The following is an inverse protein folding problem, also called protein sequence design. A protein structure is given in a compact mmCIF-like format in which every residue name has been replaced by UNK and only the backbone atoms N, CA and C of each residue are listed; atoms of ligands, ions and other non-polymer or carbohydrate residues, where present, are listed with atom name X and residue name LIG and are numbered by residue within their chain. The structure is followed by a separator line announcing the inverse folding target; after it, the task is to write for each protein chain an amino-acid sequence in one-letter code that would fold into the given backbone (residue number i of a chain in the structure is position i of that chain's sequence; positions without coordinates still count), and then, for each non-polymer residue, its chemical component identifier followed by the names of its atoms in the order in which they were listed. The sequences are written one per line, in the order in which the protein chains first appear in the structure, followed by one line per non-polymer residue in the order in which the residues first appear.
data_IF_589190945143
#
_entry.id   IF_589190945143
#
_cell.length_a   1.000
_cell.length_b   1.000
_cell.length_c   1.000
_cell.angle_alpha   90.00
_cell.angle_beta   90.00
_cell.angle_gamma   90.00
#
_symmetry.space_group_name_H-M   'P 1'
#
loop_
_entity.id
_entity.type
_entity.pdbx_description
1 polymer ?
#
# COMPACT_ATOMS: atom_id res chain seq x y z
N UNK A 1 2.42 -6.28 -20.09
CA UNK A 1 2.08 -5.70 -18.65
C UNK A 1 2.88 -4.54 -19.07
N UNK A 2 3.88 -4.49 -18.39
CA UNK A 2 5.03 -2.51 -17.62
C UNK A 2 4.69 -2.17 -19.17
N UNK A 3 4.79 -2.58 -19.91
CA UNK A 3 4.89 -1.36 -20.89
C UNK A 3 3.80 -1.03 -21.72
N UNK A 4 2.67 -1.81 -21.10
CA UNK A 4 1.34 -1.64 -21.96
C UNK A 4 0.90 -0.43 -21.23
N UNK A 5 0.80 -0.45 -19.88
CA UNK A 5 0.37 0.50 -18.58
C UNK A 5 1.26 1.74 -18.62
N UNK A 6 2.31 1.53 -18.77
CA UNK A 6 3.23 2.96 -18.67
C UNK A 6 2.90 3.89 -19.90
N UNK A 7 2.92 2.66 -20.78
CA UNK A 7 2.51 3.69 -22.54
C UNK A 7 0.98 3.76 -22.45
N UNK A 8 0.21 3.98 -21.19
CA UNK A 8 -1.33 4.28 -21.33
C UNK A 8 -1.34 5.38 -22.02
N UNK A 9 -1.82 6.52 -22.93
CA UNK A 9 -2.40 7.98 -22.78
C UNK A 9 -2.95 8.54 -21.72
N UNK A 10 -3.86 7.64 -20.95
CA UNK A 10 -4.71 7.91 -19.94
C UNK A 10 -3.41 7.92 -18.20
N UNK A 11 -2.04 7.52 -18.41
CA UNK A 11 -1.56 7.32 -17.42
C UNK A 11 0.14 8.67 -17.59
N UNK A 12 -0.28 10.06 -17.40
CA UNK A 12 0.28 11.31 -18.26
C UNK A 12 0.83 12.17 -16.98
N UNK A 13 -0.08 11.64 -15.68
CA UNK A 13 0.19 12.87 -14.76
C UNK A 13 1.05 12.10 -13.58
N UNK A 14 1.97 13.13 -12.96
CA UNK A 14 2.52 12.26 -12.05
C UNK A 14 1.54 12.01 -10.90
N UNK A 15 0.69 12.19 -10.24
CA UNK A 15 -0.74 11.43 -9.84
C UNK A 15 -1.27 9.97 -9.75
N UNK A 16 -1.05 9.77 -11.74
CA UNK A 16 -1.23 8.87 -11.54
C UNK A 16 -0.64 7.09 -11.16
N UNK A 17 0.44 7.41 -11.60
CA UNK A 17 1.17 6.75 -10.87
C UNK A 17 0.90 6.08 -9.26
N UNK A 18 0.31 7.14 -8.58
CA UNK A 18 -0.25 6.84 -6.92
C UNK A 18 -1.88 6.20 -7.09
N UNK A 19 -2.02 6.88 -8.64
CA UNK A 19 -3.57 5.93 -8.06
C UNK A 19 -3.82 5.00 -8.80
N UNK A 20 -2.92 3.93 -9.94
CA UNK A 20 -2.89 3.36 -10.45
C UNK A 20 -2.45 1.92 -9.56
N UNK A 21 -1.16 2.12 -8.90
CA UNK A 21 -0.78 1.57 -7.62
C UNK A 21 -1.61 0.90 -6.89
N UNK A 22 -2.27 2.34 -6.05
CA UNK A 22 -3.86 2.01 -4.94
C UNK A 22 -5.11 0.92 -6.08
N UNK A 23 -5.03 0.82 -6.76
CA UNK A 23 -6.08 0.17 -7.46
C UNK A 23 -5.95 -0.90 -7.40
N UNK A 24 -4.52 -1.19 -8.59
CA UNK A 24 -3.76 -2.61 -8.18
C UNK A 24 -3.87 -3.71 -6.84
N UNK A 25 -3.46 -2.34 -5.62
CA UNK A 25 -2.77 -2.98 -5.01
C UNK A 25 -4.63 -3.14 -3.90
N UNK A 26 -5.44 -2.74 -4.18
CA UNK A 26 -7.08 -3.12 -3.66
C UNK A 26 -7.29 -4.34 -4.38
N UNK A 27 -7.19 -4.64 -5.61
CA UNK A 27 -7.18 -5.32 -6.01
C UNK A 27 -6.42 -6.87 -5.36
N UNK A 28 -4.99 -7.17 -5.05
CA UNK A 28 -4.43 -7.62 -4.38
C UNK A 28 -4.79 -7.87 -3.33
N UNK A 29 -5.19 -7.14 -2.27
CA UNK A 29 -5.80 -7.21 -1.33
C UNK A 29 -7.07 -7.76 -0.80
N UNK A 30 -8.29 -7.95 -1.84
CA UNK A 30 -9.56 -8.52 -1.66
C UNK A 30 -8.94 -10.14 -2.04
N UNK A 31 -7.91 -10.32 -2.55
CA UNK A 31 -7.56 -11.37 -3.11
C UNK A 31 -6.82 -12.51 -2.33
N UNK A 32 -5.99 -11.72 -1.27
CA UNK A 32 -5.56 -12.02 -0.04
C UNK A 32 -6.46 -12.46 1.26
N UNK A 33 -7.49 -11.54 1.27
CA UNK A 33 -8.29 -11.65 2.23
C UNK A 33 -9.35 -12.69 2.23
N UNK A 34 -9.81 -13.02 0.89
CA UNK A 34 -10.60 -14.36 0.52
C UNK A 34 -9.43 -15.50 0.78
N UNK A 35 -7.93 -15.51 0.34
CA UNK A 35 -7.37 -16.97 0.18
C UNK A 35 -7.33 -17.44 2.00
N UNK A 36 -7.13 -16.20 2.74
CA UNK A 36 -7.08 -16.11 4.36
C UNK A 36 -8.35 -16.96 5.20
N UNK A 37 -9.61 -16.89 4.52
CA UNK A 37 -10.90 -17.55 4.55
C UNK A 37 -10.97 -18.56 3.94
N UNK A 38 -9.65 -19.25 2.53
CA UNK A 38 -9.78 -20.78 2.00
C UNK A 38 -10.03 -21.79 2.33
N UNK A 39 -10.43 -22.63 2.96
CA UNK A 39 -9.73 -24.10 3.90
C UNK A 39 -8.66 -24.55 3.44
N UNK A 40 -8.13 -24.20 2.55
CA UNK A 40 -6.26 -24.14 2.15
C UNK A 40 -5.33 -23.47 3.46
N UNK A 41 -6.02 -22.65 3.95
CA UNK A 41 -5.10 -21.63 4.85
C UNK A 41 -5.26 -22.26 6.59
N UNK A 42 -5.59 -23.68 6.52
CA UNK A 42 -5.26 -24.40 7.85
C UNK A 42 -6.91 -24.65 8.52
N UNK A 43 -6.60 -25.54 9.41
CA UNK A 43 -8.32 -26.35 10.15
C UNK A 43 -9.01 -25.17 11.04
N UNK A 44 -10.15 -25.36 10.69
CA UNK A 44 -10.89 -24.35 11.53
C UNK A 44 -11.18 -25.07 13.20
N UNK A 45 -9.90 -24.56 14.01
CA UNK A 45 -9.89 -24.19 15.25
C UNK A 45 -10.25 -23.26 15.85
N UNK A 46 -10.77 -22.37 14.87
CA UNK A 46 -11.21 -21.29 15.69
C UNK A 46 -12.90 -21.12 15.79
N UNK A 47 -13.58 -20.51 17.00
CA UNK A 47 -15.14 -20.24 16.76
C UNK A 47 -15.44 -19.62 15.67
N UNK A 48 -16.95 -20.07 15.08
CA UNK A 48 -17.08 -19.20 13.79
C UNK A 48 -16.68 -17.31 14.23
N UNK A 49 -17.22 -17.25 15.12
CA UNK A 49 -17.51 -15.57 15.86
C UNK A 49 -16.22 -15.15 16.08
N UNK A 50 -15.23 -15.62 16.04
CA UNK A 50 -13.54 -15.38 16.11
C UNK A 50 -13.34 -15.41 15.26
N UNK A 51 -13.12 -15.69 13.98
CA UNK A 51 -12.78 -16.21 12.96
C UNK A 51 -13.09 -15.20 11.76
N UNK A 52 -14.64 -15.06 12.39
CA UNK A 52 -15.36 -12.95 11.56
C UNK A 52 -15.04 -11.82 12.11
N UNK A 53 -14.34 -12.32 13.26
CA UNK A 53 -14.16 -11.19 14.15
C UNK A 53 -12.81 -10.16 13.37
N UNK A 54 -11.72 -11.08 13.52
CA UNK A 54 -10.27 -11.01 12.77
C UNK A 54 -9.96 -11.34 11.77
N UNK A 55 -11.25 -11.39 10.59
CA UNK A 55 -11.01 -11.58 9.15
C UNK A 55 -11.72 -9.89 9.02
N UNK A 56 -12.64 -9.63 9.74
CA UNK A 56 -13.48 -8.27 9.52
C UNK A 56 -12.24 -7.22 9.98
N UNK A 57 -11.52 -7.75 10.74
CA UNK A 57 -10.36 -6.33 11.32
C UNK A 57 -9.13 -6.52 10.48
N UNK A 58 -9.23 -7.21 9.58
CA UNK A 58 -7.78 -7.68 8.73
C UNK A 58 -8.77 -6.93 7.31
N UNK A 59 -9.66 -7.49 7.00
CA UNK A 59 -10.47 -6.55 6.01
C UNK A 59 -10.36 -4.96 5.83
N UNK A 60 -10.40 -4.47 6.69
CA UNK A 60 -10.37 -3.38 6.91
C UNK A 60 -9.21 -2.82 7.05
N UNK A 61 -8.14 -3.22 8.02
CA UNK A 61 -7.05 -3.15 8.38
C UNK A 61 -5.63 -2.92 7.08
N UNK A 62 -5.71 -4.22 6.68
CA UNK A 62 -4.75 -4.67 5.99
C UNK A 62 -5.35 -4.35 4.59
N UNK A 63 -6.61 -4.05 4.25
CA UNK A 63 -6.72 -3.42 2.45
C UNK A 63 -6.04 -2.04 2.90
N UNK A 64 -6.90 -1.43 3.91
CA UNK A 64 -6.04 0.20 4.11
C UNK A 64 -4.02 0.19 3.88
N UNK A 65 -3.88 -0.67 4.77
CA UNK A 65 -2.12 -0.80 4.44
C UNK A 65 -2.04 -0.90 3.11
N UNK A 66 -2.86 -1.59 2.28
CA UNK A 66 -2.39 -2.16 1.13
C UNK A 66 -2.46 -1.00 -0.10
N UNK A 67 -3.24 -0.39 0.07
CA UNK A 67 -3.72 1.02 0.04
C UNK A 67 -2.87 2.34 0.15
N UNK A 68 -2.30 2.15 1.68
CA UNK A 68 -1.30 3.18 2.10
C UNK A 68 0.50 2.97 1.12
N UNK A 69 0.48 1.89 1.22
CA UNK A 69 1.98 1.21 1.03
C UNK A 69 1.92 1.49 -0.37
N UNK A 70 1.06 1.33 -1.03
CA UNK A 70 1.18 1.27 -2.76
C UNK A 70 0.97 2.71 -3.03
N UNK A 71 0.53 3.52 -2.74
CA UNK A 71 0.27 4.73 -2.56
C UNK A 71 1.85 5.68 -2.31
N UNK A 72 2.02 5.17 -1.03
CA UNK A 72 3.82 5.69 -0.95
C UNK A 72 4.46 5.21 -2.06
N UNK A 73 4.48 3.89 -2.42
CA UNK A 73 5.57 3.62 -3.52
C UNK A 73 5.05 3.90 -5.10
N UNK A 74 3.77 4.22 -5.19
CA UNK A 74 3.50 5.10 -6.12
C UNK A 74 4.05 6.77 -6.17
N UNK A 75 3.99 7.42 -5.25
CA UNK A 75 4.34 8.35 -4.83
C UNK A 75 5.77 8.49 -5.27
N UNK A 76 7.03 7.48 -5.05
CA UNK A 76 8.50 7.91 -4.89
C UNK A 76 8.69 7.11 -6.90
N UNK A 77 7.46 6.04 -6.77
CA UNK A 77 7.77 5.90 -8.76
C UNK A 77 7.52 6.97 -9.50
N UNK A 78 6.48 7.89 -9.07
CA UNK A 78 6.49 9.32 -9.84
C UNK A 78 7.72 10.10 -9.73
N UNK A 79 8.18 10.27 -8.68
CA UNK A 79 9.39 11.15 -8.29
C UNK A 79 10.48 10.37 -9.35
N UNK A 80 10.33 9.46 -9.57
CA UNK A 80 11.66 8.38 -10.04
C UNK A 80 11.59 8.79 -11.70
N UNK A 81 10.23 9.12 -12.17
CA UNK A 81 10.16 9.79 -13.27
C UNK A 81 10.46 11.20 -14.04
N UNK A 82 10.50 12.22 -12.12
CA UNK A 82 10.54 13.54 -12.82
C UNK A 82 11.96 13.85 -12.57
N UNK A 83 12.88 12.94 -11.35
CA UNK A 83 14.38 12.71 -11.64
C UNK A 83 15.27 11.75 -12.28
N UNK A 84 15.67 11.66 -13.21
CA UNK A 84 16.21 10.65 -14.34
C UNK A 84 16.91 9.79 -13.25
N UNK A 85 17.99 10.90 -12.99
CA UNK A 85 19.59 10.82 -12.07
C UNK A 85 19.22 9.78 -10.91
N UNK A 86 18.12 10.09 -10.32
CA UNK A 86 18.15 9.30 -8.80
C UNK A 86 17.59 8.31 -9.22
N UNK A 87 17.03 7.70 -9.90
CA UNK A 87 15.32 6.97 -10.36
C UNK A 87 15.90 6.15 -9.61
N UNK A 88 16.75 5.35 -9.40
CA UNK A 88 17.12 3.87 -8.76
C UNK A 88 16.87 3.64 -7.63
N UNK A 89 17.80 4.79 -6.70
CA UNK A 89 18.03 5.63 -5.55
C UNK A 89 16.77 5.51 -4.98
N UNK A 90 15.26 6.57 -5.66
CA UNK A 90 14.22 7.13 -5.20
C UNK A 90 13.02 5.54 -5.24
N UNK A 91 13.60 4.21 -6.23
CA UNK A 91 12.94 3.11 -6.06
C UNK A 91 12.85 2.34 -4.87
N UNK A 92 14.04 1.87 -4.95
CA UNK A 92 15.34 1.37 -3.93
C UNK A 92 14.58 1.94 -2.42
N UNK A 93 14.64 2.84 -2.15
CA UNK A 93 14.19 3.62 -0.99
C UNK A 93 12.68 3.35 -0.98
N UNK A 94 11.97 3.80 -2.16
CA UNK A 94 10.71 3.57 -1.55
C UNK A 94 10.33 2.02 -1.63
N UNK A 95 10.34 0.96 -1.96
CA UNK A 95 10.30 -0.30 -2.03
C UNK A 95 10.54 -1.01 -0.88
N UNK A 96 11.78 -0.38 -0.17
CA UNK A 96 12.43 -0.90 1.43
C UNK A 96 11.59 -0.44 2.40
N UNK A 97 10.74 1.01 2.01
CA UNK A 97 10.39 1.78 3.45
C UNK A 97 8.85 1.10 3.18
N UNK A 98 8.27 0.68 2.25
CA UNK A 98 6.85 0.17 2.24
C UNK A 98 7.26 -1.49 2.81
N UNK A 99 7.89 -2.40 2.17
CA UNK A 99 8.32 -3.59 3.12
C UNK A 99 8.73 -3.49 4.58
N UNK A 100 9.09 -2.87 5.10
CA UNK A 100 9.28 -2.59 6.29
C UNK A 100 8.09 -2.26 7.05
N UNK A 101 7.39 -0.99 6.82
CA UNK A 101 6.54 -0.48 7.40
C UNK A 101 5.28 -1.59 6.98
N UNK A 102 4.82 -2.44 6.18
CA UNK A 102 4.16 -3.64 6.05
C UNK A 102 4.45 -5.23 6.64
N UNK A 103 5.67 -5.40 6.89
CA UNK A 103 6.07 -6.36 7.79
C UNK A 103 6.00 -5.72 9.43
N UNK A 104 6.25 -4.47 9.69
CA UNK A 104 6.24 -3.96 10.62
C UNK A 104 4.20 -4.05 11.16
N UNK A 105 4.08 -4.06 10.34
CA UNK A 105 2.55 -4.09 10.88
C UNK A 105 1.97 -5.42 10.97
N UNK A 106 2.64 -6.52 10.03
CA UNK A 106 2.42 -7.56 10.56
C UNK A 106 2.80 -8.33 11.19
N UNK A 107 3.91 -8.10 11.69
CA UNK A 107 4.63 -8.50 12.92
C UNK A 107 3.79 -7.83 14.41
N UNK A 108 3.76 -6.60 13.87
CA UNK A 108 2.64 -6.17 15.15
C UNK A 108 1.22 -6.62 15.50
N UNK A 109 0.46 -7.16 14.59
CA UNK A 109 -0.90 -8.24 15.16
C UNK A 109 -0.77 -9.23 15.23
N UNK A 110 0.35 -10.20 14.47
CA UNK A 110 0.72 -11.59 15.02
C UNK A 110 1.21 -11.76 15.53
N UNK A 111 1.99 -11.24 16.30
CA UNK A 111 3.46 -11.59 17.45
C UNK A 111 3.49 -10.42 18.88
N UNK A 112 2.85 -9.44 18.70
CA UNK A 112 3.07 -8.58 20.03
C UNK A 112 1.68 -8.64 20.39
N UNK A 113 1.35 -8.76 22.20
CA UNK A 113 0.77 -8.56 23.06
C UNK A 113 0.38 -7.49 23.35
N UNK A 114 -0.80 -7.30 23.79
CA UNK A 114 -1.67 -6.16 25.19
C UNK A 114 -1.56 -5.04 24.19
N UNK A 115 -1.24 -3.68 24.71
CA UNK A 115 -2.13 -2.40 24.01
C UNK A 115 -0.94 -1.84 23.13
N UNK A 116 0.22 -2.55 22.74
CA UNK A 116 1.30 -2.18 21.47
C UNK A 116 0.81 -3.35 20.11
N UNK A 117 0.07 -3.88 20.78
CA UNK A 117 -0.37 -4.89 19.29
C UNK A 117 -1.67 -3.41 18.64
N UNK A 118 -2.00 -3.20 18.82
CA UNK A 118 -3.08 -1.87 18.28
C UNK A 118 -2.49 -0.79 18.13
N UNK A 119 -1.27 -0.46 18.48
CA UNK A 119 -1.10 1.52 19.12
C UNK A 119 0.14 1.15 17.95
N UNK A 120 0.41 0.43 16.98
CA UNK A 120 1.69 0.04 16.29
C UNK A 120 1.17 0.10 15.42
N UNK A 121 0.32 -0.88 14.69
CA UNK A 121 -0.55 -0.65 13.90
C UNK A 121 -1.45 0.87 13.32
N UNK A 122 -2.23 1.20 13.74
CA UNK A 122 -3.08 2.77 14.17
C UNK A 122 -1.78 3.87 13.92
N UNK A 123 -0.47 3.79 14.45
CA UNK A 123 0.73 4.96 13.95
C UNK A 123 0.79 4.65 12.94
N UNK A 124 1.08 3.59 12.21
CA UNK A 124 1.57 3.08 10.70
C UNK A 124 0.99 3.85 9.91
N UNK A 125 -0.73 3.15 9.98
CA UNK A 125 -2.10 3.68 9.33
C UNK A 125 -2.16 5.38 8.99
N UNK A 126 -1.74 6.21 10.90
CA UNK A 126 -2.10 7.27 10.49
C UNK A 126 -0.70 8.29 10.02
N UNK A 127 0.74 7.82 10.17
CA UNK A 127 2.04 7.92 9.68
C UNK A 127 1.60 7.93 7.72
N UNK A 128 1.53 6.70 7.38
CA UNK A 128 1.02 6.61 6.18
C UNK A 128 0.20 7.31 5.39
N UNK A 129 -1.13 7.64 6.40
CA UNK A 129 -2.25 8.73 5.57
C UNK A 129 -1.69 9.61 5.59
N UNK A 130 -1.28 10.10 6.16
CA UNK A 130 -0.77 11.72 6.21
C UNK A 130 0.27 12.07 4.99
N UNK A 131 1.30 10.84 4.65
CA UNK A 131 2.09 11.04 3.88
C UNK A 131 1.91 10.70 2.42
N UNK A 132 0.90 10.01 2.83
CA UNK A 132 0.28 9.90 1.12
C UNK A 132 -0.72 11.05 0.55
N UNK A 133 -1.53 11.46 1.71
CA UNK A 133 -2.11 12.72 1.48
C UNK A 133 -1.48 13.91 0.77
N UNK A 134 -0.47 14.00 1.48
CA UNK A 134 0.66 15.01 1.48
C UNK A 134 1.38 15.06 -0.32
N UNK A 135 1.90 13.34 -0.46
CA UNK A 135 2.03 13.07 -1.44
C UNK A 135 1.33 13.70 -2.74
N UNK A 136 -0.23 13.32 -2.53
CA UNK A 136 -0.94 13.04 -3.39
C UNK A 136 -1.02 15.43 -3.68
N UNK A 137 -1.23 15.43 -2.72
CA UNK A 137 -0.94 17.74 -2.65
C UNK A 137 0.55 17.53 -3.75
N UNK A 138 1.21 17.10 -2.93
CA UNK A 138 2.82 17.73 -4.14
C UNK A 138 2.42 17.13 -5.21
N UNK A 139 2.14 16.02 -5.73
CA UNK A 139 2.50 15.94 -6.90
C UNK A 139 1.08 16.60 -8.24
N UNK A 140 0.10 16.68 -7.27
CA UNK A 140 -1.34 17.80 -8.33
C UNK A 140 -0.56 18.85 -8.33
N UNK A 141 0.43 18.98 -7.46
CA UNK A 141 1.06 20.55 -8.00
C UNK A 141 2.12 20.47 -9.17
N UNK A 142 2.62 19.58 -9.48
CA UNK A 142 3.56 19.05 -10.30
C UNK A 142 2.63 19.01 -11.61
N UNK A 143 1.24 18.38 -11.35
CA UNK A 143 0.93 18.05 -13.03
C UNK A 143 0.68 19.49 -13.84
N UNK A 144 0.61 19.69 -12.72
CA UNK A 144 0.19 21.19 -13.76
C UNK A 144 1.43 22.03 -14.58
N UNK A 145 2.60 21.35 -14.22
CA UNK A 145 3.62 22.14 -14.95
C UNK A 145 4.17 21.08 -15.97
N UNK A 146 4.12 19.57 -15.68
CA UNK A 146 4.70 18.33 -16.37
C UNK A 146 4.27 17.93 -16.46
N UNK A 147 4.36 16.47 -17.83
CA UNK A 147 3.52 15.12 -17.82
C UNK A 147 4.62 14.72 -18.13
N UNK A 148 4.25 13.23 -17.52
CA UNK A 148 4.86 12.37 -17.49
C UNK A 148 4.96 11.65 -18.93
N UNK A 149 5.98 11.74 -19.60
CA UNK A 149 6.00 10.65 -20.96
C UNK A 149 8.06 9.79 -21.30
#
# INVERSE_FOLDING_TARGET
VKEKVLSNPEFDEPVDSMLYMIIAALGFAVTENLLILSPISGPPQFQFFETLTISAFRFIGATVLHALCSGTLGYFMALSFLKTKERIKLLVFGFSLVIILHGLYNFSIMEIEGYLRFLIPVTILVGLTSFVSLGFKRLKKLASVCKIK
#
